data_IF_649698164983
#
_entry.id   IF_649698164983
#
_cell.length_a   1.000
_cell.length_b   1.000
_cell.length_c   1.000
_cell.angle_alpha   90.00
_cell.angle_beta   90.00
_cell.angle_gamma   90.00
#
_symmetry.space_group_name_H-M   'P 1'
#
loop_
_entity.id
_entity.type
_entity.pdbx_description
1 polymer ?
#
# COMPACT_ATOMS: atom_id res chain seq x y z
N UNK A 1 11.72 -0.12 -0.98
CA UNK A 1 10.38 -0.42 -0.27
C UNK A 1 11.02 0.41 0.75
N UNK A 2 9.62 1.11 1.51
CA UNK A 2 9.50 2.33 2.17
C UNK A 2 8.74 1.86 3.59
N UNK A 3 9.17 2.21 4.55
CA UNK A 3 8.99 2.27 6.27
C UNK A 3 8.64 3.28 6.72
N UNK A 4 7.85 3.35 7.96
CA UNK A 4 7.28 4.50 8.61
C UNK A 4 6.90 5.92 7.74
N UNK A 5 5.49 5.21 6.57
CA UNK A 5 5.00 6.13 5.78
C UNK A 5 4.12 6.58 6.57
N UNK A 6 3.75 8.13 6.47
CA UNK A 6 2.84 9.14 7.31
C UNK A 6 0.92 9.01 6.48
N UNK A 7 0.33 8.05 7.17
CA UNK A 7 -1.06 8.23 6.53
C UNK A 7 -1.65 9.94 7.28
N UNK A 8 -2.07 10.43 6.38
CA UNK A 8 -1.84 12.11 6.41
C UNK A 8 -3.75 12.50 6.46
N UNK A 9 -3.81 13.02 7.59
CA UNK A 9 -5.51 13.49 7.82
C UNK A 9 -6.11 14.33 5.94
N UNK A 10 -5.20 14.87 5.42
CA UNK A 10 -5.23 15.74 3.90
C UNK A 10 -4.40 15.24 2.84
N UNK A 11 -4.45 14.99 1.44
CA UNK A 11 -3.33 15.36 0.58
C UNK A 11 -2.43 15.77 0.49
N UNK A 12 -1.96 16.29 1.67
CA UNK A 12 -0.66 17.58 1.82
C UNK A 12 0.32 17.03 2.82
N UNK A 13 1.68 17.49 2.28
CA UNK A 13 2.85 17.25 3.04
C UNK A 13 2.97 17.39 4.54
N UNK A 14 2.26 18.65 4.86
CA UNK A 14 1.84 19.55 6.23
C UNK A 14 0.94 19.17 6.87
N UNK A 15 -0.08 18.14 6.15
CA UNK A 15 -0.88 18.17 7.17
C UNK A 15 -0.36 17.12 7.73
N UNK A 16 -1.67 16.98 9.45
CA UNK A 16 -1.41 16.21 10.23
C UNK A 16 -1.24 15.06 9.91
N UNK A 17 -0.12 14.09 10.66
CA UNK A 17 -0.58 12.78 10.81
C UNK A 17 -1.03 12.08 11.87
N UNK A 18 -1.81 11.10 11.56
CA UNK A 18 -3.20 10.04 12.25
C UNK A 18 -2.64 8.77 12.21
N UNK A 19 -1.71 8.40 11.83
CA UNK A 19 -0.73 7.07 12.05
C UNK A 19 0.24 6.98 11.24
N UNK A 20 1.33 5.89 11.65
CA UNK A 20 2.51 5.60 10.67
C UNK A 20 2.29 4.52 10.56
N UNK A 21 2.61 3.94 8.78
CA UNK A 21 2.09 2.83 8.28
C UNK A 21 3.66 2.51 8.25
N UNK A 22 3.69 0.86 8.55
CA UNK A 22 5.14 0.07 8.27
C UNK A 22 4.59 -1.80 7.63
N UNK A 23 4.36 -1.46 6.31
CA UNK A 23 4.07 -2.66 5.63
C UNK A 23 2.96 -2.48 5.50
N UNK A 24 2.13 -1.72 6.19
CA UNK A 24 0.23 -2.52 6.36
C UNK A 24 -0.58 -2.66 5.08
N UNK A 25 -1.22 -3.49 4.80
CA UNK A 25 -2.54 -3.80 3.68
C UNK A 25 -3.35 -2.81 4.51
N UNK A 26 -3.39 -1.90 2.84
CA UNK A 26 -4.56 -0.82 3.27
C UNK A 26 -5.69 -1.34 2.24
N UNK A 27 -6.81 -0.81 2.01
CA UNK A 27 -7.85 -1.08 1.08
C UNK A 27 -7.79 0.88 0.54
N UNK A 28 -7.73 0.57 -0.52
CA UNK A 28 -7.45 1.95 -1.42
C UNK A 28 -9.05 2.75 -1.77
N UNK A 29 -9.33 3.22 -1.76
CA UNK A 29 -10.33 4.51 -2.26
C UNK A 29 -10.12 5.68 -3.22
N UNK A 30 -10.46 5.04 -4.64
CA UNK A 30 -9.92 5.50 -5.76
C UNK A 30 -10.32 6.40 -5.95
N UNK A 31 -11.99 6.65 -5.96
CA UNK A 31 -12.95 7.72 -5.86
C UNK A 31 -12.53 9.05 -5.21
N UNK A 32 -12.31 8.74 -4.00
CA UNK A 32 -11.36 9.86 -3.17
C UNK A 32 -10.63 9.96 -3.07
N UNK A 33 -9.68 9.36 -4.04
CA UNK A 33 -8.02 9.63 -4.36
C UNK A 33 -7.53 11.33 -4.89
N UNK A 34 -6.47 11.44 -5.37
CA UNK A 34 -6.36 12.71 -5.93
C UNK A 34 -5.38 12.24 -6.99
N UNK A 35 -6.20 12.52 -8.09
CA UNK A 35 -5.51 12.11 -9.57
C UNK A 35 -4.93 12.67 -10.00
N UNK A 36 -3.45 12.55 -10.52
CA UNK A 36 -2.30 13.08 -11.44
C UNK A 36 -3.07 13.91 -12.81
N UNK A 37 -3.54 15.29 -12.76
CA UNK A 37 -4.13 15.78 -13.58
C UNK A 37 -3.18 15.98 -15.22
N UNK A 38 -1.63 15.67 -14.59
CA UNK A 38 -0.71 15.25 -15.59
C UNK A 38 -0.83 13.86 -16.59
N UNK A 39 -1.37 13.02 -15.80
CA UNK A 39 -0.76 11.25 -16.27
C UNK A 39 -2.42 10.47 -16.34
N UNK A 40 -2.51 10.52 -16.79
CA UNK A 40 -3.92 9.75 -16.97
C UNK A 40 -3.94 8.35 -16.09
N UNK A 41 -4.63 7.94 -15.41
CA UNK A 41 -4.26 6.41 -14.44
C UNK A 41 -3.60 6.38 -13.32
N UNK A 42 -2.95 7.79 -12.90
CA UNK A 42 -1.84 8.18 -11.52
C UNK A 42 -2.59 8.62 -10.60
N UNK A 43 -2.44 8.36 -9.35
CA UNK A 43 -2.37 9.19 -8.52
C UNK A 43 -1.16 10.24 -8.00
N UNK A 44 -1.26 11.36 -7.22
CA UNK A 44 -0.53 11.68 -6.22
C UNK A 44 -0.68 11.30 -4.99
N UNK A 45 -1.89 10.96 -4.77
CA UNK A 45 -2.49 10.85 -3.23
C UNK A 45 -3.39 9.79 -3.16
N UNK A 46 -3.81 8.53 -2.78
CA UNK A 46 -4.38 7.64 -2.44
C UNK A 46 -5.06 8.16 -0.80
N UNK A 47 -6.31 7.98 -1.10
CA UNK A 47 -7.41 7.67 0.34
C UNK A 47 -6.94 6.44 0.59
N UNK A 48 -6.87 5.56 1.81
CA UNK A 48 -7.14 4.35 2.26
C UNK A 48 -7.40 4.69 3.45
N UNK A 49 -7.71 3.05 3.64
CA UNK A 49 -8.22 2.47 5.35
C UNK A 49 -7.39 1.37 5.94
N UNK A 50 -6.60 1.41 7.06
CA UNK A 50 -5.68 0.50 7.14
C UNK A 50 -6.90 -0.58 7.74
N UNK A 51 -6.68 -1.95 8.32
CA UNK A 51 -7.27 -3.33 8.54
C UNK A 51 -7.92 -2.83 9.87
N UNK A 52 -6.66 -1.78 10.72
CA UNK A 52 -7.54 -1.44 12.30
C UNK A 52 -8.74 -0.11 12.03
N UNK A 53 -9.00 0.13 10.81
CA UNK A 53 -10.02 0.94 10.13
C UNK A 53 -9.43 2.59 10.28
N UNK A 54 -8.45 2.77 10.41
CA UNK A 54 -8.18 4.05 10.38
C UNK A 54 -7.92 4.64 8.98
N UNK A 55 -8.26 5.66 8.56
CA UNK A 55 -8.27 6.51 7.31
C UNK A 55 -7.71 7.42 7.35
N UNK A 56 -7.12 8.03 5.82
CA UNK A 56 -6.24 9.34 5.89
C UNK A 56 -6.11 9.03 4.09
N UNK A 57 -4.93 9.80 4.06
CA UNK A 57 -3.75 9.78 2.91
C UNK A 57 -2.60 9.32 2.86
N UNK A 58 -2.11 8.95 1.83
CA UNK A 58 -1.25 8.68 1.29
C UNK A 58 -0.30 8.88 0.23
N UNK A 59 0.65 9.10 0.05
CA UNK A 59 1.37 9.47 -0.83
C UNK A 59 1.40 7.98 -2.30
N UNK A 60 0.51 8.45 -3.80
CA UNK A 60 0.89 7.09 -4.06
C UNK A 60 2.04 6.07 -4.21
N UNK A 61 2.86 7.07 -4.60
CA UNK A 61 4.44 6.25 -4.36
C UNK A 61 5.05 5.76 -3.57
N UNK A 62 4.23 5.27 -2.70
CA UNK A 62 4.82 4.64 -1.49
C UNK A 62 3.31 3.71 -1.18
N UNK A 63 2.52 3.09 -2.12
CA UNK A 63 1.46 2.20 -2.27
C UNK A 63 1.92 1.74 -3.24
N UNK A 64 1.82 -0.07 -3.55
CA UNK A 64 2.07 -0.63 -4.68
C UNK A 64 1.18 -1.87 -4.30
N UNK A 65 0.52 -2.37 -5.25
CA UNK A 65 -0.61 -3.32 -5.42
C UNK A 65 0.29 -5.02 -4.72
N UNK A 66 -0.33 -5.74 -4.10
CA UNK A 66 -0.03 -6.96 -3.56
C UNK A 66 0.21 -7.82 -4.79
N UNK A 67 -0.79 -7.82 -5.66
CA UNK A 67 -1.24 -8.85 -6.83
C UNK A 67 0.49 -9.18 -7.83
N UNK A 68 1.48 -8.53 -7.04
CA UNK A 68 2.71 -8.21 -8.40
C UNK A 68 3.46 -10.27 -8.33
N UNK A 69 4.34 -10.10 -8.54
CA UNK A 69 4.92 -11.93 -8.04
C UNK A 69 4.85 -12.14 -6.66
N UNK A 70 4.08 -13.14 -6.85
CA UNK A 70 3.95 -14.01 -5.37
C UNK A 70 4.58 -15.26 -5.19
N UNK A 71 5.31 -15.32 -3.98
CA UNK A 71 6.18 -16.43 -3.55
C UNK A 71 5.32 -17.24 -2.21
N UNK A 72 4.90 -18.65 -2.39
CA UNK A 72 4.32 -19.16 -1.10
C UNK A 72 5.79 -20.38 -0.38
N UNK A 73 5.69 -20.11 0.51
CA UNK A 73 7.01 -20.94 1.13
C UNK A 73 6.22 -21.94 2.57
N UNK A 74 6.73 -23.08 2.50
CA UNK A 74 6.31 -24.56 3.32
C UNK A 74 7.48 -24.87 4.13
N UNK A 75 7.56 -24.95 5.46
CA UNK A 75 8.37 -26.20 6.06
C UNK A 75 7.55 -27.56 5.67
N UNK A 76 9.28 -28.08 4.95
CA UNK A 76 9.40 -29.70 4.25
C UNK A 76 10.62 -30.04 5.53
N UNK A 77 9.96 -31.26 5.84
CA UNK A 77 11.42 -31.66 6.81
C UNK A 77 12.02 -30.90 7.63
N UNK A 78 11.59 -29.81 7.94
CA UNK A 78 12.54 -28.75 8.79
C UNK A 78 13.02 -27.51 7.92
N UNK A 79 13.39 -27.92 6.66
CA UNK A 79 14.01 -26.87 5.88
C UNK A 79 12.04 -25.86 5.14
N UNK A 80 12.86 -24.49 5.00
CA UNK A 80 11.61 -23.91 4.60
C UNK A 80 11.85 -24.03 2.72
N UNK A 81 11.51 -24.49 2.08
CA UNK A 81 10.80 -24.71 0.64
C UNK A 81 10.08 -23.92 -0.07
N UNK A 82 10.53 -22.99 -1.05
CA UNK A 82 9.26 -22.05 -2.06
C UNK A 82 8.72 -23.15 -2.18
N UNK A 83 7.39 -23.14 -2.65
CA UNK A 83 6.12 -24.42 -3.25
C UNK A 83 5.45 -23.71 -4.23
N UNK A 84 5.36 -22.32 -4.15
CA UNK A 84 4.55 -21.59 -5.46
C UNK A 84 5.31 -20.16 -6.08
N UNK A 85 5.65 -19.95 -7.10
CA UNK A 85 5.74 -18.80 -7.48
C UNK A 85 4.99 -18.53 -8.98
N UNK A 86 4.08 -17.38 -8.31
CA UNK A 86 3.25 -17.13 -9.17
C UNK A 86 3.58 -15.02 -10.12
N UNK A 87 3.40 -15.48 -11.20
CA UNK A 87 3.22 -14.11 -11.72
C UNK A 87 1.94 -13.41 -11.25
N UNK A 88 1.77 -12.08 -11.15
CA UNK A 88 0.39 -11.63 -10.97
C UNK A 88 -0.27 -11.41 -12.02
N UNK A 89 -2.09 -11.19 -11.79
CA UNK A 89 -2.12 -10.84 -13.33
C UNK A 89 -2.73 -9.17 -12.86
#
# INVERSE_FOLDING_TARGET
IFDNVDLRARPDLKSETVARLSYNVVKVDYENSVANKNKEGEYLWLKVETLGGKKGFVSAKFVRSPIDYRACFEKKNGKWKMTTFVAGD
#
